data_IF_595965975112
#
_entry.id   IF_595965975112
#
_cell.length_a   1.000
_cell.length_b   1.000
_cell.length_c   1.000
_cell.angle_alpha   90.00
_cell.angle_beta   90.00
_cell.angle_gamma   90.00
#
_symmetry.space_group_name_H-M   'P 1'
#
loop_
_entity.id
_entity.type
_entity.pdbx_description
1 polymer ?
#
# COMPACT_ATOMS: atom_id res chain seq x y z
N UNK A 1 -52.78 -0.87 -15.87
CA UNK A 1 -52.04 -0.24 -16.99
C UNK A 1 -51.17 0.68 -16.61
N UNK A 2 -50.08 0.76 -16.43
CA UNK A 2 -49.51 1.91 -16.14
C UNK A 2 -47.93 1.49 -15.76
N UNK A 3 -47.44 0.65 -16.35
CA UNK A 3 -45.70 0.96 -16.43
C UNK A 3 -45.20 2.28 -16.86
N UNK A 4 -43.97 2.10 -16.62
CA UNK A 4 -42.94 2.76 -16.50
C UNK A 4 -42.88 3.86 -15.98
N UNK A 5 -41.56 4.27 -14.93
CA UNK A 5 -40.11 5.29 -15.29
C UNK A 5 -39.32 5.11 -14.17
N UNK A 6 -38.71 3.84 -13.94
CA UNK A 6 -37.20 3.15 -13.13
C UNK A 6 -36.30 3.52 -14.34
N UNK A 7 -35.73 4.46 -15.43
CA UNK A 7 -34.63 4.32 -16.33
C UNK A 7 -33.94 4.64 -15.24
N UNK A 8 -32.69 3.55 -15.50
CA UNK A 8 -31.47 3.60 -14.47
C UNK A 8 -30.47 5.03 -14.64
N UNK A 9 -30.25 5.71 -13.30
CA UNK A 9 -29.83 6.66 -13.21
C UNK A 9 -27.90 6.75 -13.61
N UNK A 10 -27.69 6.28 -14.79
CA UNK A 10 -26.29 5.77 -15.41
C UNK A 10 -25.26 7.20 -14.25
N UNK A 11 -25.14 7.09 -13.38
CA UNK A 11 -23.68 8.06 -13.08
C UNK A 11 -23.13 8.67 -14.03
N UNK A 12 -23.50 9.74 -14.02
CA UNK A 12 -22.21 10.46 -14.50
C UNK A 12 -20.51 10.16 -14.25
N UNK A 13 -19.48 9.86 -15.01
CA UNK A 13 -18.38 9.84 -14.96
C UNK A 13 -17.50 11.37 -14.80
N UNK A 14 -17.55 11.65 -13.31
CA UNK A 14 -16.82 12.66 -13.05
C UNK A 14 -15.15 12.36 -13.18
N UNK A 15 -14.72 13.00 -13.61
CA UNK A 15 -12.83 12.80 -13.43
C UNK A 15 -13.01 12.66 -12.22
N UNK A 16 -13.21 14.41 -11.39
CA UNK A 16 -13.36 14.51 -9.85
C UNK A 16 -13.55 13.11 -9.08
N UNK A 17 -14.53 12.27 -9.79
CA UNK A 17 -15.05 11.81 -8.58
C UNK A 17 -13.91 10.49 -8.72
N UNK A 18 -13.17 9.74 -10.21
CA UNK A 18 -12.56 9.06 -10.23
C UNK A 18 -11.00 9.32 -9.34
N UNK A 19 -10.77 10.24 -9.77
CA UNK A 19 -9.80 10.66 -8.68
C UNK A 19 -9.96 10.34 -7.25
N UNK A 20 -11.23 10.59 -6.88
CA UNK A 20 -11.53 10.23 -5.00
C UNK A 20 -11.93 8.82 -4.76
N UNK A 21 -12.54 8.32 -6.05
CA UNK A 21 -11.99 6.70 -5.96
C UNK A 21 -10.83 6.24 -6.26
N UNK A 22 -9.77 6.44 -6.64
CA UNK A 22 -8.24 5.69 -6.63
C UNK A 22 -7.50 6.45 -5.51
N UNK A 23 -7.90 7.71 -4.42
CA UNK A 23 -7.68 8.22 -3.54
C UNK A 23 -7.87 7.16 -2.09
N UNK A 24 -9.38 7.00 -2.67
CA UNK A 24 -9.65 6.03 -1.51
C UNK A 24 -9.02 4.40 -1.71
N UNK A 25 -8.77 4.15 -2.80
CA UNK A 25 -8.41 2.60 -3.17
C UNK A 25 -7.22 3.00 -2.44
N UNK A 26 -5.98 3.98 -2.67
CA UNK A 26 -5.05 3.78 -1.87
C UNK A 26 -5.17 3.89 -0.60
N UNK A 27 -6.12 4.18 -0.05
CA UNK A 27 -5.95 4.73 1.18
C UNK A 27 -5.03 5.83 1.72
N UNK A 28 -4.81 6.84 0.66
CA UNK A 28 -4.41 8.51 0.78
C UNK A 28 -3.77 8.75 2.30
N UNK A 29 -4.40 8.62 3.32
CA UNK A 29 -4.03 9.07 4.72
C UNK A 29 -3.03 8.22 5.67
N UNK A 30 -3.54 6.67 5.14
CA UNK A 30 -2.79 5.74 5.44
C UNK A 30 -1.68 5.41 4.89
N UNK A 31 -1.30 5.70 3.72
CA UNK A 31 -0.33 5.75 2.88
C UNK A 31 0.72 6.43 3.02
N UNK A 32 0.55 7.74 3.51
CA UNK A 32 1.40 8.86 3.23
C UNK A 32 2.09 8.93 5.11
N UNK A 33 0.86 8.05 5.99
CA UNK A 33 2.16 7.85 7.49
C UNK A 33 2.86 6.47 7.44
N UNK A 34 2.44 5.61 6.45
CA UNK A 34 3.21 4.52 5.98
C UNK A 34 4.73 5.09 5.52
N UNK A 35 4.39 5.65 4.17
CA UNK A 35 5.79 5.88 3.43
C UNK A 35 6.42 6.84 4.23
N UNK A 36 5.90 7.98 5.19
CA UNK A 36 6.56 9.20 6.56
C UNK A 36 7.75 8.32 7.28
N UNK A 37 7.22 6.92 8.23
CA UNK A 37 8.29 6.51 8.81
C UNK A 37 9.09 5.65 7.78
N UNK A 38 9.03 5.34 6.40
CA UNK A 38 9.99 4.69 5.67
C UNK A 38 11.11 6.00 5.43
N UNK A 39 10.46 7.17 4.81
CA UNK A 39 11.33 8.37 4.71
C UNK A 39 12.13 8.55 6.13
N UNK A 40 11.88 8.82 7.01
CA UNK A 40 12.47 8.94 8.32
C UNK A 40 13.71 8.13 8.53
N UNK A 41 12.99 6.97 8.28
CA UNK A 41 14.15 5.58 8.76
C UNK A 41 15.28 5.68 7.75
N UNK A 42 15.31 6.26 6.06
CA UNK A 42 15.50 6.66 5.66
C UNK A 42 16.90 7.24 6.07
N UNK A 43 16.24 8.34 6.46
CA UNK A 43 16.98 9.79 7.48
C UNK A 43 17.91 9.47 8.52
N UNK A 44 17.80 8.66 8.76
CA UNK A 44 18.26 8.22 9.80
C UNK A 44 19.25 6.83 9.50
N UNK A 45 19.76 6.90 8.45
CA UNK A 45 20.91 5.52 7.46
C UNK A 45 21.90 5.70 7.52
N UNK A 46 23.35 5.20 8.25
CA UNK A 46 24.26 5.94 8.07
C UNK A 46 25.05 6.33 7.03
N UNK A 47 24.92 5.73 6.06
CA UNK A 47 24.87 6.29 4.53
C UNK A 47 24.59 7.10 4.04
N UNK A 48 23.60 7.84 5.20
CA UNK A 48 22.96 8.86 4.30
C UNK A 48 23.81 10.43 4.91
N UNK A 49 24.42 10.49 4.58
CA UNK A 49 25.81 11.60 4.76
C UNK A 49 24.92 13.30 4.41
N UNK A 50 24.04 13.16 3.63
CA UNK A 50 23.85 14.66 2.50
C UNK A 50 22.38 14.04 2.47
N UNK A 51 21.50 15.17 2.86
CA UNK A 51 20.23 14.63 2.54
C UNK A 51 19.85 15.56 1.10
N UNK A 52 19.90 14.60 0.25
CA UNK A 52 19.03 14.70 -1.22
C UNK A 52 17.27 14.66 -1.82
N UNK A 53 17.06 16.35 -1.47
CA UNK A 53 15.57 16.10 -2.11
C UNK A 53 14.79 14.96 -2.72
N UNK A 54 16.12 14.81 -3.93
CA UNK A 54 15.32 13.89 -5.25
C UNK A 54 15.08 12.65 -4.35
N UNK A 55 16.10 12.07 -3.80
CA UNK A 55 15.79 10.70 -3.12
C UNK A 55 14.71 10.41 -2.24
N UNK A 56 14.64 11.59 -1.44
CA UNK A 56 13.75 11.73 -0.83
C UNK A 56 12.14 11.44 -1.17
N UNK A 57 12.00 12.63 -2.57
CA UNK A 57 11.44 12.67 -3.29
C UNK A 57 10.51 10.96 -4.15
N UNK A 58 12.20 10.31 -4.41
CA UNK A 58 11.84 9.31 -5.37
C UNK A 58 11.43 8.46 -4.17
N UNK A 59 11.87 8.06 -2.95
CA UNK A 59 11.68 7.45 -1.75
C UNK A 59 10.16 7.38 -1.73
N UNK A 60 9.55 8.72 -1.48
CA UNK A 60 8.29 8.81 -0.86
C UNK A 60 7.15 7.95 -2.37
N UNK A 61 7.53 8.58 -3.75
CA UNK A 61 6.74 8.07 -4.53
C UNK A 61 6.54 6.31 -4.72
N UNK A 62 7.85 5.71 -4.65
CA UNK A 62 7.98 4.47 -4.21
C UNK A 62 7.29 3.65 -3.79
N UNK A 63 7.33 4.23 -2.44
CA UNK A 63 6.76 4.00 -0.99
C UNK A 63 4.97 4.08 -1.28
N UNK A 64 5.28 5.05 -1.98
CA UNK A 64 3.62 5.42 -2.10
C UNK A 64 2.45 4.42 -2.84
N UNK A 65 4.07 4.08 -4.23
CA UNK A 65 3.20 2.70 -5.63
C UNK A 65 3.14 1.66 -4.31
N UNK A 66 4.04 1.25 -3.49
CA UNK A 66 4.10 -0.22 -3.36
C UNK A 66 2.81 -0.27 -2.48
N UNK A 67 2.99 0.78 -1.53
CA UNK A 67 1.39 0.72 -0.24
C UNK A 67 0.57 0.90 -1.28
N UNK A 68 0.50 2.07 -1.58
CA UNK A 68 -1.21 1.98 -2.42
C UNK A 68 -1.58 0.75 -3.07
N UNK A 69 -0.48 0.08 -3.73
CA UNK A 69 -1.09 -1.26 -4.52
C UNK A 69 -1.30 -1.94 -3.87
N UNK A 70 -0.61 -2.64 -2.43
CA UNK A 70 -1.21 -3.24 -1.20
C UNK A 70 -2.29 -3.12 -1.16
N UNK A 71 -2.88 -2.04 -0.82
CA UNK A 71 -3.98 -1.40 -0.02
C UNK A 71 -5.01 -1.79 -0.68
N UNK A 72 -4.77 -1.45 -2.67
CA UNK A 72 -5.77 -1.96 -4.00
C UNK A 72 -5.96 -3.48 -3.70
N UNK A 73 -5.23 -4.42 -3.25
CA UNK A 73 -4.76 -5.93 -3.77
C UNK A 73 -5.75 -6.21 -2.71
N UNK A 74 -6.06 -5.34 -1.41
CA UNK A 74 -6.55 -5.70 -0.26
C UNK A 74 -8.19 -5.46 -0.38
N UNK A 75 -8.70 -4.56 -1.05
CA UNK A 75 -9.58 -3.98 -1.56
C UNK A 75 -10.34 -4.89 -2.15
N UNK A 76 -9.71 -5.44 -3.62
CA UNK A 76 -10.25 -6.54 -4.36
C UNK A 76 -10.18 -7.59 -3.92
N UNK A 77 -9.64 -8.20 -2.84
CA UNK A 77 -9.72 -9.85 -2.42
C UNK A 77 -11.10 -9.52 -1.19
N UNK A 78 -11.27 -8.46 -0.70
CA UNK A 78 -11.77 -7.98 0.21
C UNK A 78 -12.90 -7.55 -0.31
N UNK A 79 -13.69 -7.74 -1.73
CA UNK A 79 -14.83 -6.59 -2.15
C UNK A 79 -16.38 -7.32 -1.65
N UNK A 80 -16.05 -8.57 -2.08
CA UNK A 80 -17.20 -9.24 -1.31
C UNK A 80 -18.10 -9.03 0.13
N UNK A 81 -17.39 -9.49 1.09
CA UNK A 81 -17.06 -8.90 1.97
C UNK A 81 -17.30 -7.61 3.06
N UNK A 82 -16.58 -6.54 2.22
CA UNK A 82 -16.59 -4.95 2.14
C UNK A 82 -17.86 -4.36 2.19
N UNK A 83 -18.65 -5.01 1.23
CA UNK A 83 -20.03 -4.81 0.24
C UNK A 83 -20.87 -5.18 1.40
N UNK A 84 -20.77 -6.07 2.55
CA UNK A 84 -21.54 -6.26 3.42
C UNK A 84 -21.47 -5.46 5.00
N UNK A 85 -20.34 -4.25 4.68
CA UNK A 85 -20.20 -3.86 6.41
C UNK A 85 -20.22 -2.52 5.72
N UNK A 86 -21.13 -1.91 7.04
CA UNK A 86 -21.58 -0.70 7.12
C UNK A 86 -20.74 0.33 6.95
N UNK A 87 -18.95 0.11 7.46
CA UNK A 87 -17.80 0.81 7.71
C UNK A 87 -17.13 0.81 6.27
N UNK A 88 -17.11 -0.12 5.16
CA UNK A 88 -16.03 -0.39 3.76
C UNK A 88 -16.80 -0.50 2.91
N UNK A 89 -18.05 -0.61 2.65
CA UNK A 89 -19.19 -0.81 1.56
C UNK A 89 -19.14 0.44 0.88
N UNK A 90 -18.92 1.52 0.82
CA UNK A 90 -18.40 2.88 0.53
C UNK A 90 -17.35 2.63 -0.39
N UNK A 91 -16.11 1.54 -0.65
CA UNK A 91 -14.99 1.31 -1.10
C UNK A 91 -15.34 0.91 -2.36
N UNK A 92 -13.96 1.83 -3.37
CA UNK A 92 -14.42 1.85 -4.96
C UNK A 92 -14.96 0.76 -5.62
N UNK A 93 -14.13 -0.41 -5.44
CA UNK A 93 -14.12 -1.70 -5.88
C UNK A 93 -15.64 -2.47 -5.14
N UNK A 94 -15.93 -2.71 -4.19
CA UNK A 94 -17.08 -3.03 -3.20
C UNK A 94 -18.34 -2.10 -3.74
N UNK A 95 -17.99 -0.89 -3.99
CA UNK A 95 -19.74 -0.31 -4.64
C UNK A 95 -19.70 -0.62 -6.11
N UNK A 96 -19.12 -1.05 -6.21
CA UNK A 96 -18.94 -1.40 -7.87
C UNK A 96 -18.68 0.08 -8.68
N UNK A 97 -18.26 0.96 -8.46
CA UNK A 97 -17.65 2.63 -8.84
C UNK A 97 -16.65 1.60 -9.57
N UNK A 98 -15.63 0.76 -8.98
CA UNK A 98 -14.47 0.54 -9.75
C UNK A 98 -14.56 -0.97 -9.87
N UNK A 99 -14.26 -1.29 -11.44
CA UNK A 99 -13.93 -2.88 -11.78
C UNK A 99 -13.23 -3.44 -11.12
N UNK A 100 -13.34 -4.90 -10.67
CA UNK A 100 -11.89 -5.93 -9.97
C UNK A 100 -10.43 -5.50 -11.04
N UNK A 101 -10.82 -5.54 -12.49
CA UNK A 101 -9.59 -5.80 -13.14
C UNK A 101 -9.22 -4.56 -13.28
N UNK A 102 -9.98 -3.72 -12.90
CA UNK A 102 -9.11 -2.43 -12.48
C UNK A 102 -8.04 -2.00 -11.53
N UNK A 103 -8.97 -2.73 -10.61
CA UNK A 103 -8.28 -2.88 -9.38
C UNK A 103 -6.95 -3.66 -9.27
N UNK A 104 -7.27 -5.02 -9.92
CA UNK A 104 -5.75 -6.15 -10.44
C UNK A 104 -4.87 -4.88 -10.81
N UNK A 105 -5.07 -4.41 -12.37
CA UNK A 105 -4.10 -3.91 -13.23
C UNK A 105 -3.61 -2.91 -12.14
N UNK A 106 -4.32 -1.64 -11.66
CA UNK A 106 -3.30 -1.11 -10.77
C UNK A 106 -2.74 -1.21 -9.94
N UNK A 107 -3.26 -2.47 -9.35
CA UNK A 107 -2.52 -2.84 -7.94
C UNK A 107 -0.90 -3.03 -8.90
N UNK A 108 -1.08 -4.24 -9.76
CA UNK A 108 0.22 -4.91 -10.49
C UNK A 108 1.16 -3.75 -11.21
N UNK A 109 0.69 -3.23 -11.88
CA UNK A 109 1.05 -1.44 -13.06
C UNK A 109 2.13 -0.55 -11.27
N UNK A 110 1.16 -0.38 -10.14
CA UNK A 110 2.09 0.29 -9.60
C UNK A 110 2.97 -0.09 -8.23
N UNK A 111 2.52 -1.52 -8.50
CA UNK A 111 3.44 -2.64 -7.07
C UNK A 111 4.98 -2.67 -8.16
N UNK A 112 4.74 -3.26 -8.95
CA UNK A 112 6.02 -3.23 -9.89
C UNK A 112 6.80 -1.90 -10.40
N UNK A 113 5.64 -1.09 -10.68
CA UNK A 113 6.41 0.30 -10.66
C UNK A 113 7.45 0.75 -9.61
N UNK A 114 6.72 1.17 -8.38
CA UNK A 114 7.45 0.75 -6.81
C UNK A 114 8.60 0.53 -6.57
N UNK A 115 8.15 -1.23 -6.73
CA UNK A 115 9.76 -2.04 -6.71
C UNK A 115 10.84 -1.67 -7.75
N UNK A 116 10.46 -1.38 -8.68
CA UNK A 116 11.27 -1.16 -10.05
C UNK A 116 11.95 0.42 -9.48
N UNK A 117 11.01 1.67 -9.17
CA UNK A 117 12.17 2.23 -8.70
C UNK A 117 13.10 2.19 -7.49
N UNK A 118 12.97 1.77 -6.32
CA UNK A 118 13.32 1.60 -5.61
C UNK A 118 15.16 0.51 -5.93
N UNK A 119 14.82 -0.77 -6.70
CA UNK A 119 15.94 -1.34 -7.19
C UNK A 119 16.83 -0.33 -8.22
N UNK A 120 16.28 0.69 -8.80
CA UNK A 120 16.84 1.62 -9.85
C UNK A 120 17.81 2.99 -9.31
N UNK A 121 16.91 3.39 -8.51
CA UNK A 121 17.59 4.80 -7.48
C UNK A 121 18.04 4.49 -5.72
N UNK A 122 17.75 2.92 -5.33
CA UNK A 122 18.79 3.09 -4.47
C UNK A 122 19.18 1.77 -4.49
N UNK A 123 18.82 0.67 -4.09
CA UNK A 123 19.92 -0.97 -4.32
C UNK A 123 18.76 -1.76 -4.29
N UNK A 124 19.06 -3.36 -4.90
CA UNK A 124 18.21 -4.45 -4.90
C UNK A 124 17.68 -4.58 -3.85
N UNK A 125 18.54 -4.30 -2.54
CA UNK A 125 17.89 -5.11 -0.81
C UNK A 125 16.19 -4.28 -0.44
N UNK A 126 16.44 -2.73 -0.53
CA UNK A 126 14.95 -2.16 -0.92
C UNK A 126 14.27 -2.48 -1.30
N UNK A 127 14.11 -2.95 -2.70
CA UNK A 127 13.07 -3.87 -3.46
C UNK A 127 12.69 -5.01 -3.51
N UNK A 128 13.90 -5.75 -2.71
CA UNK A 128 13.22 -7.10 -2.82
C UNK A 128 12.25 -6.96 -1.44
N UNK A 129 12.83 -6.37 -0.19
CA UNK A 129 12.19 -6.35 1.13
C UNK A 129 10.60 -5.26 0.52
N UNK A 130 11.05 -4.72 0.02
CA UNK A 130 9.64 -3.75 -0.74
C UNK A 130 8.72 -5.00 -1.46
N UNK A 131 8.86 -5.57 -2.17
CA UNK A 131 8.31 -6.77 -3.12
C UNK A 131 7.79 -7.68 -2.25
N UNK A 132 8.88 -8.22 -1.20
CA UNK A 132 8.42 -9.27 -0.08
C UNK A 132 7.51 -8.92 0.76
N UNK A 133 7.21 -7.42 1.52
CA UNK A 133 6.52 -6.85 1.91
C UNK A 133 5.08 -6.96 1.14
N UNK A 134 5.23 -6.28 -0.01
CA UNK A 134 3.94 -6.43 -0.72
C UNK A 134 3.62 -7.80 -0.73
N UNK A 135 3.61 -8.85 -1.10
CA UNK A 135 3.62 -10.14 -1.20
C UNK A 135 3.29 -10.86 0.10
N UNK A 136 3.72 -10.65 0.80
CA UNK A 136 3.09 -11.11 2.31
C UNK A 136 1.79 -10.39 2.91
N UNK A 137 1.75 -9.07 2.43
CA UNK A 137 0.15 -8.26 2.60
C UNK A 137 -0.68 -8.56 1.89
N UNK A 138 -0.79 -9.09 0.24
CA UNK A 138 -1.57 -9.23 -0.55
C UNK A 138 -1.97 -10.81 0.10
N UNK A 139 -1.07 -11.80 -0.20
CA UNK A 139 -1.37 -13.07 -0.36
C UNK A 139 -1.15 -14.08 0.55
N UNK A 140 -0.76 -13.31 1.97
CA UNK A 140 -0.49 -14.40 3.09
C UNK A 140 -1.19 -13.43 4.13
N UNK A 141 -1.68 -12.07 4.67
CA UNK A 141 -2.26 -11.92 5.72
C UNK A 141 -3.38 -11.23 5.36
N UNK A 142 -3.98 -10.64 3.90
CA UNK A 142 -5.21 -10.77 3.43
C UNK A 142 -6.54 -11.78 3.43
N UNK A 143 -5.82 -13.21 2.88
CA UNK A 143 -6.28 -13.99 3.35
C UNK A 143 -6.90 -14.58 4.50
N UNK A 144 -5.61 -14.99 5.14
CA UNK A 144 -5.06 -15.23 6.59
C UNK A 144 -6.26 -14.66 7.92
N UNK A 145 -6.52 -13.29 7.44
CA UNK A 145 -7.58 -12.65 8.86
C UNK A 145 -8.97 -12.97 8.33
N UNK A 146 -9.32 -13.95 7.39
CA UNK A 146 -10.91 -14.52 7.68
C UNK A 146 -10.54 -15.82 8.44
N UNK A 147 -9.18 -16.53 8.43
CA UNK A 147 -9.22 -17.65 8.82
C UNK A 147 -9.00 -17.52 10.26
N UNK A 148 -7.67 -16.96 11.05
CA UNK A 148 -7.16 -17.21 12.24
C UNK A 148 -6.71 -16.02 12.52
N UNK A 149 -6.81 -16.06 13.81
CA UNK A 149 -6.40 -14.53 14.83
C UNK A 149 -4.90 -14.24 14.79
N UNK A 150 -3.91 -15.07 14.48
CA UNK A 150 -2.70 -15.03 14.26
C UNK A 150 -2.23 -14.12 12.77
N UNK A 151 -3.64 -13.96 12.05
CA UNK A 151 -3.93 -12.92 11.10
C UNK A 151 -3.10 -11.20 11.65
N UNK A 152 -3.40 -11.01 12.91
CA UNK A 152 -2.75 -9.89 13.68
C UNK A 152 -1.22 -9.94 13.92
N UNK A 153 -0.57 -11.10 14.02
CA UNK A 153 0.86 -10.92 14.11
C UNK A 153 1.39 -10.94 12.94
N UNK A 154 0.87 -11.81 11.76
CA UNK A 154 1.00 -12.00 10.64
C UNK A 154 0.86 -10.26 10.02
N UNK A 155 0.16 -9.95 9.88
CA UNK A 155 -0.20 -8.53 9.39
C UNK A 155 0.81 -7.12 9.86
N UNK A 156 1.34 -7.41 11.34
CA UNK A 156 2.66 -6.57 12.06
C UNK A 156 3.51 -6.41 11.04
N UNK A 157 4.22 -7.50 10.42
CA UNK A 157 5.40 -7.86 9.51
C UNK A 157 4.92 -7.09 8.55
N UNK A 158 4.13 -7.22 7.39
CA UNK A 158 4.33 -5.71 6.71
C UNK A 158 3.87 -4.66 7.44
N UNK A 159 3.32 -4.47 8.29
CA UNK A 159 3.33 -2.62 8.55
C UNK A 159 4.27 -2.46 9.40
N UNK A 160 5.46 -3.31 9.86
CA UNK A 160 6.97 -2.80 9.95
C UNK A 160 8.01 -2.66 9.57
N UNK A 161 7.63 -3.16 7.88
CA UNK A 161 8.56 -3.34 6.95
C UNK A 161 8.72 -1.80 6.42
N UNK A 162 7.93 -1.24 5.74
CA UNK A 162 8.45 -0.07 5.67
C UNK A 162 9.36 1.03 6.15
N UNK A 163 9.50 0.89 7.67
CA UNK A 163 10.81 1.39 8.71
C UNK A 163 12.08 0.78 7.74
N UNK A 164 11.88 -0.72 7.46
CA UNK A 164 13.24 -1.12 7.57
C UNK A 164 13.76 -1.12 6.07
N UNK A 165 12.71 -1.10 4.93
CA UNK A 165 13.01 -0.50 3.59
C UNK A 165 13.51 1.00 3.35
N UNK A 166 12.84 1.46 4.22
CA UNK A 166 13.66 3.49 4.10
C UNK A 166 14.95 2.93 5.26
N UNK A 167 15.11 1.95 5.52
CA UNK A 167 16.59 2.04 6.36
C UNK A 167 17.46 1.70 5.10
N UNK A 168 16.89 0.43 4.57
CA UNK A 168 17.56 -0.33 3.31
C UNK A 168 18.12 0.51 2.43
N UNK A 169 17.27 1.56 1.74
CA UNK A 169 17.45 2.71 0.67
C UNK A 169 18.19 3.17 1.35
N UNK A 170 19.08 3.42 2.30
CA UNK A 170 19.89 4.30 2.57
C UNK A 170 21.26 3.88 2.81
N UNK A 171 21.09 2.57 3.92
CA UNK A 171 22.39 1.77 3.99
C UNK A 171 21.88 0.17 3.65
N UNK A 172 22.20 -1.02 2.86
CA UNK A 172 21.75 -2.09 2.32
C UNK A 172 22.47 -2.66 3.36
N UNK A 173 23.03 -2.91 4.07
CA UNK A 173 23.73 -3.74 4.65
C UNK A 173 22.64 -4.27 6.06
N UNK A 174 21.85 -3.66 6.11
CA UNK A 174 20.85 -3.94 6.83
C UNK A 174 20.98 -3.64 8.51
N UNK A 175 22.46 -3.13 8.82
CA UNK A 175 22.94 -3.02 9.85
C UNK A 175 21.49 -2.73 11.85
N UNK A 176 21.97 -3.04 12.66
CA UNK A 176 21.31 -3.15 14.16
C UNK A 176 20.15 -1.76 13.75
N UNK A 177 20.19 -0.34 13.90
CA UNK A 177 19.63 0.10 13.54
C UNK A 177 18.23 -0.03 12.63
N UNK A 178 18.11 -0.32 11.46
CA UNK A 178 17.35 -0.84 10.46
C UNK A 178 16.30 -1.49 11.39
N UNK A 179 16.89 -2.67 12.00
CA UNK A 179 16.26 -4.00 12.76
C UNK A 179 15.55 -3.77 13.94
N UNK A 180 16.42 -2.32 14.59
CA UNK A 180 15.75 -1.86 15.89
C UNK A 180 14.35 -0.71 15.31
N UNK A 181 14.36 -0.19 14.63
CA UNK A 181 12.97 0.67 13.90
C UNK A 181 12.21 -0.48 13.21
N UNK A 182 12.65 -1.21 12.68
CA UNK A 182 11.32 -2.59 12.18
C UNK A 182 10.90 -3.05 13.61
N UNK A 183 11.83 -3.57 14.53
CA UNK A 183 10.99 -3.85 15.68
C UNK A 183 10.22 -3.08 16.71
N UNK A 184 10.87 -1.80 16.97
CA UNK A 184 9.63 -1.07 17.28
C UNK A 184 8.24 -0.82 16.45
N UNK A 185 8.22 -0.48 14.95
CA UNK A 185 7.81 -0.53 14.59
C UNK A 185 6.60 -1.62 14.67
N UNK A 186 7.09 -2.62 14.59
CA UNK A 186 6.06 -3.83 14.84
C UNK A 186 5.49 -3.87 15.86
N UNK A 187 5.76 -4.11 17.19
CA UNK A 187 5.36 -4.24 18.59
C UNK A 187 4.35 -2.83 18.68
N UNK A 188 4.90 -1.73 18.07
CA UNK A 188 3.39 -0.81 18.01
C UNK A 188 2.24 -1.12 16.86
N UNK A 189 2.23 -2.30 16.06
CA UNK A 189 1.34 -2.66 15.44
C UNK A 189 0.12 -3.30 16.29
#
# INVERSE_FOLDING_TARGET
MGEENNKGQASSFTISGKIRDYGKLIKMSLSIMVVFSAVISYLLAPKVVVYDWTSILLLFIAGMLVTGSANAVNQVVERDTDALMKRTASRPVAAGRMSVTEGWAFSIITGVAGVFLLAWFFNGVSAAIAAFSWFLYAFIYTPLKKVNAISVIVGAVPGALPCLIGWAAGDDQLSAGGWILFGFQFLWQ
#
